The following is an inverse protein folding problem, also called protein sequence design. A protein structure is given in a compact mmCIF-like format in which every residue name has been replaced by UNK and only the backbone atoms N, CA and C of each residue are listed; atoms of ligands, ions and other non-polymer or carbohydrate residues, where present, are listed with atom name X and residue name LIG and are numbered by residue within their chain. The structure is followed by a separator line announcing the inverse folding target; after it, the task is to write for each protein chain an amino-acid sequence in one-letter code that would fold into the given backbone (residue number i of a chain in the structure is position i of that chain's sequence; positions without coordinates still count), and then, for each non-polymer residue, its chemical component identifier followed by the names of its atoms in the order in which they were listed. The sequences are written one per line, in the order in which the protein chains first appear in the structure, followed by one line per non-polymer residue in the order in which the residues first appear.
data_IF_452446484659
#
_entry.id   IF_452446484659
#
_cell.length_a   1.000
_cell.length_b   1.000
_cell.length_c   1.000
_cell.angle_alpha   90.00
_cell.angle_beta   90.00
_cell.angle_gamma   90.00
#
_symmetry.space_group_name_H-M   'P 1'
#
loop_
_entity.id
_entity.type
_entity.pdbx_description
1 polymer ?
#
# COMPACT_ATOMS: atom_id res chain seq x y z
N UNK A 1 -14.95 9.82 12.56
CA UNK A 1 -13.49 9.69 13.18
C UNK A 1 -12.82 9.20 11.57
N UNK A 2 -12.40 10.31 10.86
CA UNK A 2 -11.98 10.22 9.65
C UNK A 2 -10.10 9.74 9.72
N UNK A 3 -9.43 8.38 10.44
CA UNK A 3 -8.39 7.71 10.63
C UNK A 3 -8.45 6.09 10.19
N UNK A 4 -7.42 5.79 9.45
CA UNK A 4 -7.45 4.50 9.47
C UNK A 4 -6.47 4.15 10.38
N UNK A 5 -6.34 4.57 11.28
CA UNK A 5 -5.27 4.00 12.80
C UNK A 5 -6.37 2.64 13.19
N UNK A 6 -5.41 2.00 13.51
CA UNK A 6 -6.20 0.92 14.52
C UNK A 6 -5.49 0.76 15.95
N UNK A 7 -6.62 0.63 16.78
CA UNK A 7 -6.89 1.55 18.35
C UNK A 7 -6.72 -0.47 18.84
N UNK A 8 -5.72 -0.85 19.61
CA UNK A 8 -6.49 -2.21 20.34
C UNK A 8 -6.31 -2.18 21.59
N UNK A 9 -7.07 -2.64 22.26
CA UNK A 9 -7.26 -2.43 24.41
C UNK A 9 -6.24 -0.90 25.05
N UNK A 10 -6.69 -0.06 23.67
CA UNK A 10 -6.07 1.49 24.48
C UNK A 10 -4.95 1.30 24.10
N UNK A 11 -4.40 0.77 23.27
CA UNK A 11 -3.04 0.80 22.60
C UNK A 11 -3.41 2.21 21.66
N UNK A 12 -2.13 2.85 21.37
CA UNK A 12 -1.57 3.36 19.95
C UNK A 12 -1.52 2.73 18.72
N UNK A 13 -1.68 3.08 17.41
CA UNK A 13 -1.40 2.56 15.97
C UNK A 13 -0.33 1.82 16.02
N UNK A 14 1.15 2.47 16.10
CA UNK A 14 2.19 2.20 16.22
C UNK A 14 2.83 1.26 16.93
N UNK A 15 1.48 0.77 18.06
CA UNK A 15 1.71 -0.69 19.03
C UNK A 15 1.51 -1.87 18.20
N UNK A 16 0.38 -1.86 17.29
CA UNK A 16 0.00 -3.47 16.69
C UNK A 16 1.40 -3.57 15.28
N UNK A 17 1.47 -5.03 15.55
CA UNK A 17 2.10 -5.15 14.52
C UNK A 17 1.57 -5.62 13.30
N UNK A 18 1.89 -4.97 11.66
CA UNK A 18 1.43 -5.20 10.38
C UNK A 18 1.83 -5.98 9.85
N UNK A 19 1.22 -7.38 9.25
CA UNK A 19 1.75 -8.09 8.47
C UNK A 19 1.03 -8.38 7.08
N UNK A 20 1.43 -8.04 5.96
CA UNK A 20 1.73 -8.52 4.81
C UNK A 20 2.13 -9.82 3.94
N UNK A 21 1.11 -10.70 4.13
CA UNK A 21 2.18 -12.57 3.72
C UNK A 21 3.23 -12.40 4.88
N UNK A 22 2.88 -11.79 5.88
CA UNK A 22 3.91 -12.70 6.98
C UNK A 22 5.11 -11.63 7.06
N UNK A 23 5.26 -10.84 6.86
CA UNK A 23 6.10 -9.75 6.53
C UNK A 23 5.65 -8.28 7.05
N UNK A 24 6.70 -7.69 8.12
CA UNK A 24 6.10 -6.61 8.72
C UNK A 24 6.10 -5.34 7.41
N UNK A 25 5.21 -4.35 7.71
CA UNK A 25 4.98 -3.39 6.87
C UNK A 25 5.08 -2.21 8.09
N UNK A 26 5.81 -1.46 7.90
CA UNK A 26 5.77 0.15 8.87
C UNK A 26 4.51 0.86 8.52
N UNK A 27 4.57 1.48 7.41
CA UNK A 27 3.50 2.39 7.11
C UNK A 27 2.64 1.90 6.82
N UNK A 28 1.57 1.99 7.66
CA UNK A 28 0.22 1.06 6.84
C UNK A 28 -0.92 2.26 6.26
N UNK A 29 -0.59 3.21 6.06
CA UNK A 29 -1.83 4.20 5.56
C UNK A 29 -1.07 5.10 5.01
N UNK A 30 -2.12 6.02 3.99
CA UNK A 30 -2.07 6.96 2.81
C UNK A 30 -2.70 8.28 3.60
N UNK A 31 -2.10 9.44 3.15
CA UNK A 31 -2.49 10.82 3.93
C UNK A 31 -2.85 11.17 5.11
N UNK A 32 -1.48 10.44 5.59
CA UNK A 32 -1.69 10.95 7.13
C UNK A 32 -2.55 9.97 7.96
N UNK A 33 -2.73 9.04 7.33
CA UNK A 33 -4.06 8.37 8.05
C UNK A 33 -5.74 8.27 7.70
N UNK A 34 -5.64 8.95 6.64
CA UNK A 34 -6.70 8.54 5.98
C UNK A 34 -7.04 7.40 4.76
N UNK A 35 -6.65 7.21 4.57
CA UNK A 35 -6.64 6.16 3.56
C UNK A 35 -5.55 4.66 4.01
N UNK A 36 -6.39 3.55 4.16
CA UNK A 36 -5.22 1.94 4.20
C UNK A 36 -4.66 1.71 3.14
N UNK A 37 -3.29 1.28 3.44
CA UNK A 37 -2.65 0.79 2.27
C UNK A 37 -2.71 -0.66 1.81
N UNK A 38 -3.71 -1.19 2.71
CA UNK A 38 -4.20 -2.29 1.87
C UNK A 38 -5.54 -2.38 0.99
N UNK A 39 -5.29 -2.74 -0.25
CA UNK A 39 -6.69 -2.60 -1.57
C UNK A 39 -7.22 -4.21 -1.13
N UNK A 40 -8.89 -4.17 -0.51
CA UNK A 40 -9.16 -5.03 -0.68
C UNK A 40 -9.26 -6.29 -1.22
N UNK A 41 -9.40 -5.19 -2.67
CA UNK A 41 -9.58 -6.49 -4.04
C UNK A 41 -8.56 -7.46 -3.64
N UNK A 42 -7.11 -7.11 -3.68
CA UNK A 42 -6.32 -8.06 -3.24
C UNK A 42 -6.31 -8.93 -1.99
N UNK A 43 -6.82 -8.24 -1.24
CA UNK A 43 -6.84 -9.54 0.37
C UNK A 43 -7.73 -10.67 -0.11
N UNK A 44 -7.14 -11.87 0.85
CA UNK A 44 -7.79 -13.32 0.57
C UNK A 44 -8.32 -12.89 2.50
N UNK A 45 -7.61 -12.91 3.08
CA UNK A 45 -8.15 -13.26 4.74
C UNK A 45 -7.51 -11.83 5.22
N UNK A 46 -7.89 -11.34 6.50
CA UNK A 46 -7.36 -10.50 7.48
C UNK A 46 -7.75 -11.37 9.20
N UNK A 47 -6.67 -11.54 9.88
CA UNK A 47 -6.93 -11.67 11.15
C UNK A 47 -6.18 -11.04 12.27
N UNK A 48 -6.85 -10.72 13.13
CA UNK A 48 -6.00 -10.12 14.13
C UNK A 48 -5.93 -10.86 15.69
N UNK A 49 -4.97 -10.74 16.19
CA UNK A 49 -4.31 -11.52 17.39
C UNK A 49 -4.26 -10.51 18.71
N UNK A 50 -5.16 -10.21 19.62
CA UNK A 50 -5.51 -9.36 20.32
C UNK A 50 -4.75 -9.83 21.74
N UNK A 51 -3.37 -9.77 22.18
CA UNK A 51 -2.76 -10.55 23.16
C UNK A 51 -2.65 -11.88 23.41
N UNK A 52 -1.82 -12.54 24.22
CA UNK A 52 -1.36 -13.84 23.93
C UNK A 52 -0.37 -13.93 22.87
N UNK A 53 0.61 -13.14 22.46
CA UNK A 53 0.93 -13.87 21.26
C UNK A 53 1.73 -14.99 21.31
N UNK A 54 1.58 -15.75 19.54
CA UNK A 54 2.65 -16.69 19.67
C UNK A 54 4.36 -16.49 19.62
N UNK A 55 5.05 -17.13 20.15
CA UNK A 55 6.62 -16.80 20.30
C UNK A 55 7.27 -16.15 18.81
N UNK A 56 6.51 -16.96 18.18
CA UNK A 56 7.40 -16.65 16.54
C UNK A 56 7.13 -14.73 16.26
N UNK A 57 6.14 -14.17 16.96
CA UNK A 57 6.16 -12.77 16.87
C UNK A 57 6.27 -11.79 17.94
N UNK A 58 6.70 -10.69 18.10
CA UNK A 58 7.59 -9.74 18.96
C UNK A 58 7.95 -8.04 17.97
N UNK A 59 8.20 -7.30 19.01
CA UNK A 59 8.53 -5.98 18.90
C UNK A 59 7.37 -5.07 18.57
N UNK A 60 5.71 -5.35 19.10
CA UNK A 60 4.78 -4.80 19.62
C UNK A 60 3.88 -5.60 20.98
N UNK A 61 3.07 -4.36 20.90
CA UNK A 61 2.52 -4.45 21.99
C UNK A 61 1.17 -5.10 22.51
N UNK A 62 0.37 -4.30 21.25
CA UNK A 62 -1.24 -3.87 21.30
C UNK A 62 -1.80 -5.00 20.34
N UNK A 63 -1.65 -5.89 19.49
CA UNK A 63 -1.80 -6.81 18.76
C UNK A 63 -1.03 -6.76 17.74
N UNK A 64 -1.71 -7.89 16.46
CA UNK A 64 -1.20 -8.80 15.90
C UNK A 64 -2.00 -8.55 14.62
N UNK A 65 -1.61 -7.73 13.23
CA UNK A 65 -2.73 -7.97 12.04
C UNK A 65 -1.56 -8.47 10.97
N UNK A 66 -2.74 -9.67 10.50
CA UNK A 66 -2.09 -10.58 9.88
C UNK A 66 -3.05 -10.40 8.40
N UNK A 67 -2.52 -9.99 7.62
CA UNK A 67 -3.19 -9.72 6.04
C UNK A 67 -2.28 -10.44 5.04
N UNK A 68 -3.36 -11.51 4.74
CA UNK A 68 -3.06 -12.19 3.38
C UNK A 68 -3.47 -12.03 1.81
N UNK A 69 -2.58 -12.12 0.97
CA UNK A 69 -3.03 -11.74 -0.06
C UNK A 69 -3.86 -12.82 -1.17
N UNK A 70 -4.73 -12.84 -2.03
CA UNK A 70 -5.32 -13.54 -2.74
C UNK A 70 -4.13 -14.23 -3.66
N UNK A 71 -4.37 -16.02 -3.39
CA UNK A 71 -2.84 -16.83 -4.48
C UNK A 71 -3.30 -16.52 -6.09
N UNK A 72 -4.29 -15.80 -6.20
CA UNK A 72 -4.57 -15.66 -7.86
C UNK A 72 -5.40 -17.16 -8.32
N UNK A 73 -6.34 -17.09 -9.09
CA UNK A 73 -6.98 -18.00 -9.71
C UNK A 73 -6.38 -18.91 -10.04
N UNK A 74 -6.36 -20.39 -10.25
CA UNK A 74 -5.59 -21.55 -11.06
C UNK A 74 -6.07 -21.98 -12.32
N UNK A 75 -7.72 -21.76 -12.56
CA UNK A 75 -8.37 -22.35 -13.61
C UNK A 75 -8.46 -21.08 -14.55
N UNK A 76 -9.25 -19.91 -13.89
CA UNK A 76 -9.55 -18.65 -14.39
C UNK A 76 -9.38 -17.80 -14.97
N UNK A 77 -9.28 -17.21 -15.81
CA UNK A 77 -8.76 -15.32 -15.86
C UNK A 77 -10.10 -14.28 -15.10
N UNK A 78 -9.64 -13.71 -14.02
CA UNK A 78 -10.66 -12.61 -13.55
C UNK A 78 -9.44 -11.27 -13.50
N UNK A 79 -10.55 -10.36 -13.82
CA UNK A 79 -10.31 -8.65 -13.62
C UNK A 79 -11.52 -8.20 -13.26
N UNK A 80 -11.33 -7.19 -11.96
CA UNK A 80 -12.54 -6.48 -11.53
C UNK A 80 -11.61 -4.93 -11.82
N UNK A 81 -11.93 -3.91 -12.21
CA UNK A 81 -11.89 -2.73 -12.11
C UNK A 81 -12.80 -1.59 -11.93
N UNK A 82 -12.37 -0.04 -11.15
CA UNK A 82 -13.51 0.31 -10.52
C UNK A 82 -12.19 2.23 -10.88
N UNK A 83 -13.24 2.90 -11.43
CA UNK A 83 -12.81 4.47 -11.28
C UNK A 83 -13.77 4.97 -10.65
N UNK A 84 -13.18 5.86 -9.55
CA UNK A 84 -13.85 6.75 -9.01
C UNK A 84 -13.44 8.30 -8.85
N UNK A 85 -14.24 8.88 -8.47
CA UNK A 85 -14.17 10.41 -8.12
C UNK A 85 -12.78 10.83 -8.11
N UNK A 86 -11.86 9.84 -7.14
CA UNK A 86 -10.55 9.82 -6.56
C UNK A 86 -9.17 9.25 -6.69
N UNK A 87 -9.83 7.81 -7.05
CA UNK A 87 -9.06 7.15 -7.27
C UNK A 87 -9.16 5.93 -8.62
N UNK A 88 -8.59 5.35 -9.06
CA UNK A 88 -8.44 3.95 -9.66
C UNK A 88 -7.90 2.35 -9.11
N UNK A 89 -8.31 1.84 -9.41
CA UNK A 89 -7.97 0.15 -9.12
C UNK A 89 -7.98 -0.48 -10.03
N UNK A 90 -7.57 -1.37 -10.34
CA UNK A 90 -7.29 -3.10 -11.18
C UNK A 90 -7.00 -3.53 -10.54
N UNK A 91 -7.36 -4.77 -10.70
CA UNK A 91 -6.81 -6.26 -9.85
C UNK A 91 -6.95 -7.32 -10.98
N UNK A 92 -6.58 -8.22 -11.23
CA UNK A 92 -6.13 -9.09 -12.23
C UNK A 92 -5.81 -10.40 -11.40
N UNK A 93 -6.78 -11.32 -11.89
CA UNK A 93 -5.82 -13.21 -11.46
C UNK A 93 -6.32 -13.82 -12.43
N UNK A 94 -5.10 -14.91 -12.35
CA UNK A 94 -5.79 -16.00 -13.53
C UNK A 94 -4.12 -16.87 -13.33
N UNK A 95 -4.25 -18.69 -14.20
CA UNK A 95 -3.83 -19.01 -14.53
C UNK A 95 -2.01 -18.50 -15.56
N UNK A 96 -1.36 -18.52 -14.76
CA UNK A 96 0.11 -19.03 -15.28
C UNK A 96 0.25 -20.33 -16.42
N UNK A 97 -0.15 -21.67 -15.47
CA UNK A 97 -0.49 -22.93 -15.91
C UNK A 97 -1.48 -23.70 -15.42
N UNK A 98 -2.46 -23.89 -15.43
CA UNK A 98 -3.19 -24.15 -15.78
C UNK A 98 -3.04 -25.97 -14.04
N UNK A 99 -3.85 -25.59 -12.84
CA UNK A 99 -4.01 -26.27 -11.76
C UNK A 99 -2.48 -26.51 -11.36
N UNK A 100 -2.17 -25.54 -11.39
CA UNK A 100 -0.08 -25.67 -11.18
C UNK A 100 -0.16 -24.35 -11.02
N UNK A 101 0.24 -23.25 -11.71
CA UNK A 101 0.34 -21.67 -11.15
C UNK A 101 -0.07 -20.85 -11.39
N UNK A 102 -0.37 -20.11 -10.19
CA UNK A 102 -0.87 -18.31 -10.78
C UNK A 102 -0.53 -17.25 -10.26
N UNK A 103 -1.26 -16.60 -10.63
CA UNK A 103 -1.00 -14.84 -10.72
C UNK A 103 -1.90 -14.09 -9.60
N UNK A 104 -1.94 -12.79 -9.37
CA UNK A 104 -2.54 -11.96 -8.88
C UNK A 104 -1.53 -10.84 -8.87
N UNK A 105 -2.37 -9.56 -9.71
CA UNK A 105 -1.83 -8.45 -9.54
C UNK A 105 -2.71 -7.46 -9.27
N UNK A 106 -2.55 -6.46 -8.33
CA UNK A 106 -3.88 -5.26 -7.83
C UNK A 106 -2.68 -4.26 -8.07
N UNK A 107 -3.21 -3.31 -8.82
CA UNK A 107 -2.97 -1.51 -8.87
C UNK A 107 -3.94 -0.51 -8.04
N UNK A 108 -3.66 0.63 -7.39
CA UNK A 108 -4.36 1.55 -7.51
C UNK A 108 -3.75 2.99 -7.32
N UNK A 109 -4.03 3.80 -7.97
CA UNK A 109 -3.96 5.22 -7.49
C UNK A 109 -4.76 6.02 -7.12
N UNK A 110 -4.49 7.16 -6.45
CA UNK A 110 -5.36 8.61 -6.91
C UNK A 110 -4.70 9.58 -7.42
N UNK A 111 -5.88 10.27 -7.75
CA UNK A 111 -5.40 11.57 -8.60
C UNK A 111 -5.98 12.86 -7.97
N UNK A 112 -6.09 12.88 -6.56
CA UNK A 112 -5.69 14.26 -5.64
C UNK A 112 -5.56 15.75 -6.36
N UNK A 113 -4.32 15.23 -6.99
CA UNK A 113 -3.31 16.21 -7.60
C UNK A 113 -3.96 16.56 -8.43
N UNK A 114 -4.62 16.03 -9.59
CA UNK A 114 -5.56 16.56 -11.06
C UNK A 114 -7.03 17.14 -10.24
N UNK A 115 -7.62 16.60 -9.09
CA UNK A 115 -8.90 17.59 -8.94
C UNK A 115 -8.21 18.46 -7.95
N UNK A 116 -7.30 18.78 -7.19
CA UNK A 116 -7.34 20.13 -6.34
C UNK A 116 -6.29 21.15 -7.19
N UNK A 117 -5.91 21.05 -8.56
CA UNK A 117 -5.47 22.04 -9.31
C UNK A 117 -6.41 22.85 -9.39
N UNK A 118 -7.77 22.60 -10.27
CA UNK A 118 -8.76 23.42 -10.69
C UNK A 118 -9.46 24.15 -9.78
N UNK A 119 -9.26 23.51 -8.45
CA UNK A 119 -10.22 23.86 -7.71
C UNK A 119 -9.07 25.04 -6.80
N UNK A 120 -8.03 24.59 -6.96
CA UNK A 120 -7.65 25.80 -6.13
C UNK A 120 -7.25 27.30 -7.07
N UNK A 121 -6.33 26.51 -8.05
CA UNK A 121 -6.58 27.87 -9.46
C UNK A 121 -7.77 28.74 -9.26
N UNK A 122 -9.32 27.90 -8.89
CA UNK A 122 -10.59 29.19 -9.10
C UNK A 122 -10.38 29.63 -7.65
N UNK A 123 -9.91 29.46 -6.40
CA UNK A 123 -10.03 29.95 -5.25
C UNK A 123 -8.75 31.24 -5.17
N UNK A 124 -8.09 31.18 -6.17
CA UNK A 124 -6.67 32.01 -6.10
C UNK A 124 -7.29 32.74 -7.43
N UNK A 125 -7.80 32.50 -8.03
CA UNK A 125 -8.22 33.76 -9.48
C UNK A 125 -8.18 34.92 -8.88
N UNK A 126 -8.70 35.41 -7.93
CA UNK A 126 -8.98 36.72 -7.44
C UNK A 126 -7.90 37.60 -6.96
N UNK A 127 -6.36 36.76 -7.01
CA UNK A 127 -5.04 37.19 -6.56
C UNK A 127 -4.40 36.95 -7.79
N UNK A 128 -3.95 37.46 -9.28
CA UNK A 128 -2.97 36.96 -10.18
C UNK A 128 -1.96 37.03 -10.06
N UNK A 129 -1.19 37.76 -8.18
CA UNK A 129 -0.39 37.67 -7.93
C UNK A 129 0.37 36.32 -6.97
N UNK A 130 -0.35 35.38 -7.00
CA UNK A 130 -0.32 34.18 -5.73
C UNK A 130 -0.44 32.97 -6.97
N UNK A 131 -0.07 31.77 -6.79
CA UNK A 131 0.29 31.10 -7.92
C UNK A 131 0.44 29.76 -6.81
N UNK A 132 -0.45 29.13 -6.10
CA UNK A 132 -0.44 27.88 -5.70
C UNK A 132 -0.64 26.24 -6.43
N UNK A 133 0.40 25.55 -6.52
CA UNK A 133 0.57 24.07 -7.02
C UNK A 133 0.35 23.09 -5.89
N UNK A 134 -1.16 22.54 -5.81
CA UNK A 134 -1.14 21.36 -4.76
C UNK A 134 -0.95 19.77 -5.75
N UNK A 135 0.26 18.91 -5.10
CA UNK A 135 0.12 17.98 -5.87
C UNK A 135 0.19 16.52 -4.00
N UNK A 136 -0.38 16.05 -4.89
CA UNK A 136 -0.66 14.42 -3.78
C UNK A 136 -1.55 13.45 -4.38
N UNK A 137 -0.58 12.84 -4.53
CA UNK A 137 -1.01 11.33 -5.14
C UNK A 137 -0.64 10.33 -4.53
N UNK A 138 -1.44 9.05 -4.34
CA UNK A 138 -0.54 7.92 -4.28
C UNK A 138 -0.74 6.95 -4.93
N UNK A 139 -0.29 5.75 -4.50
CA UNK A 139 -0.43 4.37 -5.50
C UNK A 139 0.24 3.32 -4.39
N UNK A 140 -0.59 2.11 -5.02
CA UNK A 140 -0.50 0.88 -4.43
C UNK A 140 -0.50 0.24 -5.48
N UNK A 141 0.71 -0.93 -5.57
CA UNK A 141 0.94 -2.13 -6.37
C UNK A 141 1.14 -3.29 -5.61
N UNK A 142 0.68 -4.81 -5.55
CA UNK A 142 0.43 -5.67 -5.18
C UNK A 142 0.80 -6.51 -6.30
N UNK A 143 1.61 -7.54 -6.14
CA UNK A 143 1.89 -8.88 -7.07
C UNK A 143 2.08 -10.02 -6.41
N UNK A 144 1.96 -11.47 -6.64
CA UNK A 144 1.28 -12.77 -5.94
C UNK A 144 1.80 -13.77 -7.33
N UNK A 145 2.58 -14.38 -7.04
CA UNK A 145 2.70 -16.02 -7.65
C UNK A 145 2.64 -16.56 -7.20
N UNK A 146 1.56 -17.92 -7.15
CA UNK A 146 1.84 -18.91 -5.84
C UNK A 146 1.88 -20.45 -7.69
N UNK A 147 2.83 -21.21 -6.93
CA UNK A 147 2.84 -22.29 -7.97
C UNK A 147 3.28 -23.61 -6.81
N UNK A 148 2.90 -24.45 -7.86
CA UNK A 148 3.00 -25.74 -7.13
C UNK A 148 4.05 -26.42 -7.98
N UNK A 149 5.11 -26.29 -7.19
CA UNK A 149 6.43 -27.58 -8.18
C UNK A 149 6.14 -28.54 -7.70
N UNK A 150 5.43 -29.71 -6.70
CA UNK A 150 5.23 -30.58 -6.77
C UNK A 150 4.10 -31.07 -5.76
N UNK A 151 4.22 -32.37 -5.44
CA UNK A 151 2.88 -32.44 -5.16
C UNK A 151 2.50 -32.49 -3.72
N UNK A 152 4.09 -31.84 -2.71
CA UNK A 152 4.11 -31.86 -1.27
C UNK A 152 4.93 -30.04 -1.04
N UNK A 153 5.25 -29.38 -2.62
CA UNK A 153 5.84 -28.09 -2.62
C UNK A 153 5.38 -27.10 -3.20
N UNK A 154 5.26 -26.08 -2.61
CA UNK A 154 4.66 -24.90 -3.22
C UNK A 154 4.90 -23.83 -2.53
N UNK A 155 5.85 -22.99 -3.54
CA UNK A 155 6.40 -21.92 -3.82
C UNK A 155 5.62 -20.42 -3.85
N UNK A 156 5.75 -19.39 -2.82
CA UNK A 156 5.41 -18.45 -3.33
C UNK A 156 6.32 -16.95 -3.43
N UNK A 157 5.60 -16.03 -4.14
CA UNK A 157 6.75 -14.71 -4.36
C UNK A 157 5.49 -13.96 -4.21
N UNK A 158 5.81 -13.21 -3.18
CA UNK A 158 4.70 -12.00 -2.97
C UNK A 158 5.24 -10.14 -3.06
N UNK A 159 5.03 -9.56 -3.45
CA UNK A 159 5.28 -8.34 -3.77
C UNK A 159 4.63 -7.22 -3.31
N UNK A 160 4.49 -5.99 -2.72
CA UNK A 160 4.30 -4.95 -2.36
C UNK A 160 4.80 -3.94 -2.46
N UNK A 161 4.49 -2.21 -3.21
CA UNK A 161 5.06 -1.69 -3.11
C UNK A 161 3.87 -0.21 -3.13
N UNK A 162 4.33 0.94 -2.00
CA UNK A 162 3.31 1.70 -2.19
C UNK A 162 3.97 3.20 -1.76
N UNK A 163 3.72 4.40 -2.36
CA UNK A 163 4.34 5.47 -2.75
C UNK A 163 3.25 6.39 -2.28
N UNK A 164 3.47 7.42 -0.96
CA UNK A 164 2.83 9.00 -0.89
C UNK A 164 3.48 9.75 -1.81
N UNK A 165 3.28 10.75 -2.23
CA UNK A 165 3.80 11.72 -2.97
C UNK A 165 2.74 13.08 -2.66
N UNK A 166 3.43 13.77 -1.53
CA UNK A 166 2.75 15.19 -0.74
C UNK A 166 3.87 16.50 -1.83
N UNK A 167 3.36 17.18 -2.10
CA UNK A 167 3.75 18.91 -2.48
C UNK A 167 2.77 19.94 -2.66
N UNK A 168 3.47 20.86 -2.35
CA UNK A 168 2.72 22.70 -2.32
C UNK A 168 3.96 23.24 -2.93
N UNK A 169 3.77 23.67 -3.81
CA UNK A 169 4.30 24.82 -5.00
C UNK A 169 3.79 26.05 -4.65
N UNK A 170 4.15 27.59 -4.14
CA UNK A 170 3.50 28.34 -3.89
C UNK A 170 4.32 29.43 -4.10
N UNK A 171 4.34 30.00 -5.80
CA UNK A 171 5.05 31.26 -6.32
C UNK A 171 3.65 32.71 -5.56
N UNK A 172 4.61 33.66 -5.35
CA UNK A 172 4.21 34.79 -5.17
C UNK A 172 4.81 35.95 -6.55
N UNK A 173 4.35 36.87 -6.69
CA UNK A 173 5.14 37.93 -7.56
C UNK A 173 4.61 38.96 -6.79
N UNK A 174 5.27 39.68 -6.85
CA UNK A 174 5.45 41.36 -6.36
C UNK A 174 6.17 42.15 -6.78
N UNK A 175 5.88 43.57 -7.14
CA UNK A 175 6.33 44.52 -7.48
C UNK A 175 7.26 45.47 -6.67
N UNK A 176 8.53 45.45 -7.22
CA UNK A 176 9.42 46.11 -5.91
C UNK A 176 10.06 47.26 -6.47
N UNK A 177 10.39 48.08 -6.05
CA UNK A 177 11.20 49.15 -7.11
C UNK A 177 11.20 49.40 -8.65
N UNK A 178 10.42 49.14 -9.20
CA UNK A 178 9.89 49.18 -10.43
C UNK A 178 10.68 48.39 -11.10
N UNK A 179 10.71 46.86 -10.72
CA UNK A 179 10.78 45.82 -10.86
C UNK A 179 9.82 44.74 -10.55
N UNK A 180 9.80 43.10 -11.09
CA UNK A 180 9.33 42.14 -10.64
C UNK A 180 9.98 41.38 -9.69
N UNK A 181 9.67 41.39 -8.52
CA UNK A 181 10.68 39.86 -8.36
C UNK A 181 9.30 38.57 -7.43
N UNK A 182 9.94 37.81 -7.24
CA UNK A 182 8.93 36.48 -7.85
C UNK A 182 9.75 35.79 -6.40
N UNK A 183 8.77 35.15 -5.27
CA UNK A 183 9.15 34.09 -4.09
C UNK A 183 8.48 33.48 -4.58
N UNK A 184 9.30 32.03 -4.64
CA UNK A 184 8.60 30.57 -4.28
C UNK A 184 9.27 29.73 -3.40
N UNK A 185 7.99 29.12 -2.77
CA UNK A 185 7.87 28.22 -1.59
C UNK A 185 7.70 26.46 -2.25
N UNK A 186 8.75 25.83 -2.00
CA UNK A 186 8.34 24.55 -2.18
C UNK A 186 8.57 23.57 -1.42
N UNK A 187 7.46 22.73 -0.85
CA UNK A 187 7.37 22.06 0.00
C UNK A 187 7.03 20.61 -0.36
N UNK A 188 7.91 19.79 -0.28
CA UNK A 188 8.00 18.25 -0.77
C UNK A 188 8.19 16.97 0.73
N UNK A 189 7.17 16.25 0.41
CA UNK A 189 7.21 15.17 1.50
C UNK A 189 6.71 13.75 0.75
N UNK A 190 7.78 12.61 0.42
CA UNK A 190 7.19 11.36 0.13
C UNK A 190 8.12 10.70 0.71
N UNK A 191 7.45 9.16 0.89
CA UNK A 191 7.75 8.18 1.45
C UNK A 191 7.27 6.70 0.59
N UNK A 192 8.03 6.03 0.91
CA UNK A 192 7.66 4.94 0.06
C UNK A 192 8.14 3.57 0.85
N UNK A 193 7.14 2.37 1.12
CA UNK A 193 6.94 1.06 1.54
C UNK A 193 7.42 -0.12 -0.02
N UNK A 194 7.95 -0.85 0.25
CA UNK A 194 8.48 -1.99 -0.29
C UNK A 194 8.81 -3.32 0.31
N UNK A 195 8.12 -4.45 -0.26
CA UNK A 195 8.08 -5.43 0.66
C UNK A 195 8.19 -6.07 -0.69
N UNK A 196 9.03 -7.62 -0.48
CA UNK A 196 9.33 -9.18 -1.11
C UNK A 196 9.49 -9.98 -0.03
N UNK A 197 8.72 -10.71 -0.59
CA UNK A 197 8.88 -12.03 -0.36
C UNK A 197 8.46 -13.51 -0.95
N UNK A 198 9.70 -14.19 -0.41
CA UNK A 198 9.41 -15.43 -1.21
C UNK A 198 9.38 -16.57 -0.38
N UNK A 199 8.26 -17.41 -0.38
CA UNK A 199 8.14 -18.71 0.96
C UNK A 199 8.02 -19.58 0.13
N UNK A 200 8.72 -20.58 0.27
CA UNK A 200 8.66 -22.31 0.62
C UNK A 200 7.81 -23.35 1.56
N UNK A 201 6.75 -23.80 0.74
CA UNK A 201 6.30 -24.67 1.90
C UNK A 201 6.70 -26.18 1.21
N UNK A 202 6.40 -27.01 2.48
CA UNK A 202 7.07 -28.32 2.10
C UNK A 202 5.87 -29.16 3.27
N UNK A 203 5.36 -30.18 2.53
CA UNK A 203 5.03 -31.30 3.56
C UNK A 203 5.56 -32.39 3.35
N UNK A 204 6.37 -32.73 4.81
CA UNK A 204 7.18 -33.72 4.80
C UNK A 204 6.33 -34.60 5.26
N UNK A 205 5.60 -34.95 5.62
CA UNK A 205 4.51 -36.05 6.20
C UNK A 205 3.17 -34.99 6.99
N UNK A 206 2.47 -36.55 6.81
CA UNK A 206 0.52 -36.22 7.75
C UNK A 206 0.62 -34.88 8.46
N UNK A 207 1.95 -34.84 9.43
CA UNK A 207 1.78 -33.81 10.53
C UNK A 207 3.05 -32.72 10.63
N UNK A 208 3.54 -32.80 9.70
CA UNK A 208 4.68 -31.83 9.49
C UNK A 208 4.97 -31.08 8.25
N UNK A 209 5.05 -29.96 8.50
CA UNK A 209 5.11 -29.08 7.60
C UNK A 209 6.64 -28.29 7.43
N UNK A 210 7.06 -28.30 6.87
CA UNK A 210 8.40 -26.91 6.68
C UNK A 210 7.69 -25.76 6.07
N UNK A 211 7.97 -24.38 6.64
CA UNK A 211 8.09 -23.57 5.76
C UNK A 211 9.15 -22.25 5.86
N UNK A 212 9.67 -21.84 4.85
CA UNK A 212 10.91 -21.09 4.71
C UNK A 212 10.74 -19.90 4.21
N UNK A 213 11.07 -18.79 4.86
CA UNK A 213 10.57 -17.60 4.55
C UNK A 213 11.99 -16.48 3.62
N UNK A 214 12.00 -16.00 3.09
CA UNK A 214 13.42 -14.83 2.85
C UNK A 214 12.27 -13.59 2.39
N UNK A 215 12.81 -12.50 2.95
CA UNK A 215 12.10 -11.14 3.14
C UNK A 215 13.04 -10.29 3.27
N UNK A 216 13.70 -9.61 1.49
CA UNK A 216 14.19 -8.19 1.96
C UNK A 216 13.15 -6.97 1.93
N UNK A 217 13.18 -6.40 3.06
CA UNK A 217 12.42 -4.88 2.84
C UNK A 217 12.94 -3.60 2.73
N UNK A 218 12.66 -2.54 1.43
CA UNK A 218 13.37 -1.49 1.81
C UNK A 218 12.38 -0.16 2.46
N UNK A 219 12.53 0.36 3.63
CA UNK A 219 11.80 1.38 3.64
C UNK A 219 12.86 3.15 3.57
N UNK A 220 12.25 4.06 2.71
CA UNK A 220 12.99 5.84 3.07
C UNK A 220 11.25 6.13 2.95
#
# INVERSE_FOLDING_TARGET
EGTSGLYVRGGSPDQNLMLLDGVPLYNVSHLFGFFSVFNADAVKSMSITKGGFPARYGGRLSSILEINMKDGNMREFHADGNISVIASKLTMEGPIVKDKASFMVSARRTYLDLLLRPIIAAATSNDPSVSTNPAYYFYDLNAKLNWRVGPRDRVYFSAFSGKDDFGVESTETYDFNGGTERSTIDLGLDWRNQIQALRWNREIGPRMVWNATATPSVHN
#
